data_IF_387442860251
#
_entry.id   IF_387442860251
#
_cell.length_a   1.000
_cell.length_b   1.000
_cell.length_c   1.000
_cell.angle_alpha   90.00
_cell.angle_beta   90.00
_cell.angle_gamma   90.00
#
_symmetry.space_group_name_H-M   'P 1'
#
loop_
_entity.id
_entity.type
_entity.pdbx_description
1 polymer ?
#
# COMPACT_ATOMS: atom_id res chain seq x y z
N UNK A 1 -44.40 12.05 -17.30
CA UNK A 1 -43.22 12.44 -16.44
C UNK A 1 -42.54 11.01 -16.89
N UNK A 2 -41.29 11.25 -17.42
CA UNK A 2 -40.34 9.90 -17.63
C UNK A 2 -39.38 10.23 -16.21
N UNK A 3 -39.36 9.30 -15.34
CA UNK A 3 -38.20 9.04 -14.71
C UNK A 3 -37.28 8.37 -15.13
N UNK A 4 -36.31 9.90 -15.03
CA UNK A 4 -34.91 9.34 -15.22
C UNK A 4 -34.15 8.97 -14.72
N UNK A 5 -34.16 7.05 -14.50
CA UNK A 5 -33.22 6.19 -13.70
C UNK A 5 -31.97 6.09 -14.14
N UNK A 6 -31.49 7.54 -12.94
CA UNK A 6 -29.92 6.97 -12.26
C UNK A 6 -29.05 6.18 -12.07
N UNK A 7 -29.16 5.39 -12.96
CA UNK A 7 -28.09 4.51 -12.51
C UNK A 7 -26.71 4.90 -12.22
N UNK A 8 -25.99 4.50 -11.12
CA UNK A 8 -24.68 5.05 -11.00
C UNK A 8 -23.74 4.52 -11.78
N UNK A 9 -22.80 5.77 -12.90
CA UNK A 9 -21.93 5.05 -13.53
C UNK A 9 -20.66 4.38 -12.68
N UNK A 10 -19.87 3.20 -12.77
CA UNK A 10 -19.05 2.58 -12.21
C UNK A 10 -18.25 3.78 -12.05
N UNK A 11 -17.05 3.68 -11.71
CA UNK A 11 -15.95 4.57 -11.58
C UNK A 11 -14.89 3.63 -12.71
N UNK A 12 -14.89 4.59 -13.69
CA UNK A 12 -14.12 4.18 -15.05
C UNK A 12 -12.81 3.55 -15.23
N UNK A 13 -11.84 4.53 -13.21
CA UNK A 13 -10.96 4.07 -13.32
C UNK A 13 -10.41 4.72 -12.02
N UNK A 14 -10.14 4.02 -10.95
CA UNK A 14 -10.17 3.82 -9.73
C UNK A 14 -8.69 4.47 -9.09
N UNK A 15 -7.67 4.09 -10.10
CA UNK A 15 -6.46 4.09 -9.68
C UNK A 15 -6.14 6.38 -10.44
N UNK A 16 -6.87 6.63 -11.40
CA UNK A 16 -7.22 7.78 -12.03
C UNK A 16 -8.31 8.81 -10.88
N UNK A 17 -9.29 8.31 -9.97
CA UNK A 17 -9.39 8.95 -9.05
C UNK A 17 -9.27 9.97 -7.89
N UNK A 18 -8.07 9.93 -7.45
CA UNK A 18 -7.62 10.57 -6.32
C UNK A 18 -6.39 10.93 -6.18
N UNK A 19 -5.99 12.35 -6.30
CA UNK A 19 -4.87 13.10 -6.58
C UNK A 19 -3.87 13.06 -4.83
N UNK A 20 -5.43 13.30 -4.20
CA UNK A 20 -4.82 13.21 -2.70
C UNK A 20 -6.08 12.70 -1.59
N UNK A 21 -5.50 12.62 -0.78
CA UNK A 21 -6.76 12.92 0.47
C UNK A 21 -6.54 13.04 2.09
N UNK A 22 -7.15 13.49 2.90
CA UNK A 22 -7.03 13.90 3.78
C UNK A 22 -7.49 12.38 4.97
N UNK A 23 -6.00 11.92 6.13
CA UNK A 23 -6.62 11.09 6.92
C UNK A 23 -7.14 11.55 8.35
N UNK A 24 -8.07 11.48 8.43
CA UNK A 24 -8.68 12.08 10.18
C UNK A 24 -8.83 10.65 11.05
N UNK A 25 -8.26 11.37 12.17
CA UNK A 25 -7.98 10.44 13.39
C UNK A 25 -6.85 9.37 13.37
N UNK A 26 -5.86 9.39 12.68
CA UNK A 26 -4.61 8.77 12.35
C UNK A 26 -3.56 9.32 13.12
N UNK A 27 -3.52 10.43 13.76
CA UNK A 27 -2.46 11.34 14.74
C UNK A 27 -2.75 11.65 15.69
N UNK A 28 -1.91 11.93 16.36
CA UNK A 28 -2.20 12.77 18.20
C UNK A 28 -1.20 13.61 18.28
N UNK A 29 -1.21 14.99 17.79
CA UNK A 29 -0.13 15.96 18.51
C UNK A 29 -1.16 16.45 19.92
N UNK A 30 -0.05 16.98 21.20
CA UNK A 30 -0.38 17.14 22.27
C UNK A 30 -2.01 16.99 22.91
N UNK A 31 -2.64 15.62 22.61
CA UNK A 31 -3.66 15.26 22.72
C UNK A 31 -4.95 15.74 21.76
N UNK A 32 -4.58 16.46 20.87
CA UNK A 32 -5.77 16.49 20.03
C UNK A 32 -5.73 15.67 18.58
N UNK A 33 -7.00 15.53 18.24
CA UNK A 33 -6.92 14.78 17.15
C UNK A 33 -6.02 15.54 16.15
N UNK A 34 -5.01 15.12 15.17
CA UNK A 34 -4.76 15.63 13.87
C UNK A 34 -5.38 15.09 13.07
N UNK A 35 -5.65 15.57 11.27
CA UNK A 35 -5.09 15.02 10.43
C UNK A 35 -4.23 15.25 9.40
N UNK A 36 -3.78 14.13 8.83
CA UNK A 36 -2.61 14.56 7.70
C UNK A 36 -3.38 14.12 5.87
N UNK A 37 -3.18 15.17 5.27
CA UNK A 37 -2.88 15.21 4.36
C UNK A 37 -1.83 14.61 3.48
N UNK A 38 -1.99 13.75 2.45
CA UNK A 38 -1.20 13.08 1.68
C UNK A 38 -1.41 12.96 0.16
N UNK A 39 -0.51 13.07 -0.73
CA UNK A 39 -0.92 13.38 -1.82
C UNK A 39 -0.54 12.07 -2.54
N UNK A 40 -1.03 11.54 -3.95
CA UNK A 40 -0.83 10.43 -4.54
C UNK A 40 0.78 10.15 -5.01
N UNK A 41 1.66 9.13 -4.82
CA UNK A 41 2.78 9.04 -4.54
C UNK A 41 2.86 7.66 -6.33
N UNK A 42 3.84 8.17 -6.93
CA UNK A 42 3.94 7.32 -7.87
C UNK A 42 3.85 5.79 -7.46
N UNK A 43 4.27 4.67 -7.68
CA UNK A 43 4.56 3.29 -6.97
C UNK A 43 5.58 2.72 -7.22
N UNK A 44 6.71 1.31 -7.13
CA UNK A 44 7.61 1.36 -7.15
C UNK A 44 7.69 -0.27 -8.04
N UNK A 45 7.62 -0.11 -9.63
CA UNK A 45 7.89 -1.18 -9.94
C UNK A 45 8.85 -1.65 -9.81
N UNK A 46 8.74 -3.26 -10.13
CA UNK A 46 9.71 -4.40 -9.96
C UNK A 46 10.74 -4.57 -11.37
N UNK A 47 12.15 -4.81 -11.03
CA UNK A 47 12.91 -4.59 -11.95
C UNK A 47 13.07 -6.22 -12.74
N UNK A 48 12.72 -6.08 -13.57
CA UNK A 48 12.10 -6.81 -15.04
C UNK A 48 13.58 -7.92 -15.28
N UNK A 49 13.27 -9.26 -15.21
CA UNK A 49 13.80 -10.08 -15.39
C UNK A 49 13.60 -11.08 -16.80
N UNK A 50 14.31 -11.13 -17.89
CA UNK A 50 14.09 -12.44 -19.02
C UNK A 50 14.97 -13.67 -18.76
N UNK A 51 14.20 -14.54 -18.62
CA UNK A 51 14.91 -15.90 -18.77
C UNK A 51 15.66 -16.41 -19.81
N UNK A 52 15.19 -15.97 -21.14
CA UNK A 52 15.22 -16.10 -22.29
C UNK A 52 17.20 -16.09 -22.48
N UNK A 53 17.65 -17.39 -22.74
CA UNK A 53 19.11 -17.03 -22.75
C UNK A 53 19.23 -16.18 -24.14
N UNK A 54 18.65 -16.20 -24.92
CA UNK A 54 18.79 -15.42 -26.24
C UNK A 54 18.42 -13.46 -25.99
N UNK A 55 18.39 -13.32 -24.35
CA UNK A 55 18.95 -11.85 -24.52
C UNK A 55 17.58 -11.28 -25.10
N UNK A 56 16.13 -11.94 -25.48
CA UNK A 56 15.46 -11.40 -26.10
C UNK A 56 14.33 -10.41 -24.75
N UNK A 57 14.59 -9.07 -24.92
CA UNK A 57 13.24 -8.33 -24.23
C UNK A 57 11.87 -9.25 -23.86
N UNK A 58 11.02 -9.71 -23.24
CA UNK A 58 9.87 -9.83 -23.07
C UNK A 58 9.16 -9.32 -24.26
N UNK A 59 8.60 -10.07 -25.79
CA UNK A 59 7.40 -9.51 -26.23
C UNK A 59 6.42 -9.03 -26.03
N UNK A 60 6.15 -7.75 -25.94
CA UNK A 60 5.20 -7.45 -26.03
C UNK A 60 5.24 -5.61 -25.37
N UNK A 61 3.74 -4.49 -25.25
CA UNK A 61 3.92 -3.50 -25.28
C UNK A 61 3.32 -3.03 -23.74
N UNK A 62 3.52 -4.66 -22.93
CA UNK A 62 3.30 -4.85 -21.50
C UNK A 62 4.12 -3.26 -20.66
N UNK A 63 3.28 -2.17 -20.53
CA UNK A 63 4.26 -1.63 -19.75
C UNK A 63 4.03 -1.69 -18.04
N UNK A 64 4.67 -2.57 -17.92
CA UNK A 64 4.90 -2.87 -16.47
C UNK A 64 5.85 -1.65 -15.77
N UNK A 65 5.24 -0.01 -16.32
CA UNK A 65 5.94 1.04 -15.54
C UNK A 65 4.79 1.71 -14.39
N UNK A 66 5.09 1.93 -13.95
CA UNK A 66 4.17 2.80 -12.48
C UNK A 66 3.70 3.41 -13.38
N UNK A 67 2.24 3.80 -12.58
CA UNK A 67 1.43 4.54 -13.30
C UNK A 67 1.47 6.03 -12.57
N UNK A 68 1.62 7.01 -13.44
CA UNK A 68 1.73 8.61 -12.78
C UNK A 68 0.75 8.62 -12.32
N UNK A 69 1.29 9.49 -10.87
CA UNK A 69 -0.18 10.33 -10.26
C UNK A 69 -1.00 11.16 -10.69
N UNK A 70 -2.15 10.76 -10.98
CA UNK A 70 -3.22 11.82 -11.81
C UNK A 70 -3.25 13.52 -11.32
N UNK A 71 -3.13 14.41 -12.38
CA UNK A 71 -2.78 15.56 -11.85
C UNK A 71 -3.91 16.53 -11.48
N UNK A 72 -5.30 15.83 -12.05
CA UNK A 72 -6.38 16.32 -11.60
C UNK A 72 -7.66 16.01 -10.91
N UNK A 73 -6.76 14.58 -10.26
CA UNK A 73 -7.85 13.74 -9.53
C UNK A 73 -8.14 14.85 -8.30
N UNK A 74 -9.44 13.84 -7.39
CA UNK A 74 -10.24 14.47 -6.46
C UNK A 74 -9.43 14.61 -5.10
N UNK A 75 -9.74 15.07 -4.40
CA UNK A 75 -9.43 14.96 -2.75
C UNK A 75 -10.58 14.32 -2.14
N UNK A 76 -10.43 13.03 -0.96
CA UNK A 76 -11.23 12.66 -0.42
C UNK A 76 -10.66 13.06 1.25
N UNK A 77 -11.26 12.79 1.99
CA UNK A 77 -11.60 13.25 3.60
C UNK A 77 -11.95 11.93 4.07
N UNK A 78 -10.96 11.21 4.54
CA UNK A 78 -11.34 9.54 4.87
C UNK A 78 -11.02 9.34 6.38
N UNK A 79 -12.07 8.89 6.96
CA UNK A 79 -11.99 8.83 8.66
C UNK A 79 -11.73 7.47 9.07
N UNK A 80 -10.49 7.66 9.66
CA UNK A 80 -9.95 5.81 9.97
C UNK A 80 -11.71 5.62 11.15
N UNK A 81 -11.80 4.41 11.34
CA UNK A 81 -12.77 3.80 11.98
C UNK A 81 -12.22 2.14 12.71
N UNK A 82 -11.58 1.27 12.25
CA UNK A 82 -11.05 0.04 12.84
C UNK A 82 -9.81 -0.02 12.85
N UNK A 83 -9.01 -0.64 13.41
CA UNK A 83 -8.24 -1.75 13.01
C UNK A 83 -8.09 -2.88 13.56
N UNK A 84 -7.94 -2.95 11.56
CA UNK A 84 -8.36 -5.00 11.05
C UNK A 84 -7.79 -5.39 11.39
N UNK A 85 -5.99 -5.38 11.27
CA UNK A 85 -4.95 -6.00 11.59
C UNK A 85 -3.97 -5.25 11.65
N UNK A 86 -2.80 -6.05 12.14
CA UNK A 86 -1.45 -6.18 12.06
C UNK A 86 -0.64 -7.29 11.59
N UNK A 87 1.10 -6.04 10.53
CA UNK A 87 1.51 -7.56 9.97
C UNK A 87 2.77 -7.07 10.02
N UNK A 88 4.04 -7.71 9.74
CA UNK A 88 5.11 -7.34 9.94
C UNK A 88 5.66 -6.03 9.18
N UNK A 89 5.02 -5.63 8.09
CA UNK A 89 5.25 -4.62 6.91
C UNK A 89 4.36 -3.46 7.66
N UNK A 90 3.04 -3.19 8.10
CA UNK A 90 2.01 -2.28 8.98
C UNK A 90 1.10 -2.16 9.35
N UNK A 91 0.29 -1.66 9.66
CA UNK A 91 -1.13 -1.72 10.35
C UNK A 91 -1.88 -1.92 8.90
N UNK A 92 -3.33 -2.04 9.36
CA UNK A 92 -4.46 -2.17 8.56
C UNK A 92 -5.94 -1.61 8.92
N UNK A 93 -6.31 -0.65 8.65
CA UNK A 93 -7.24 -0.16 8.90
C UNK A 93 -8.76 0.06 7.96
N UNK A 94 -9.91 0.23 8.54
CA UNK A 94 -10.70 0.12 8.13
C UNK A 94 -11.03 2.14 7.90
N UNK A 95 -11.95 2.31 6.61
CA UNK A 95 -12.22 3.96 6.64
C UNK A 95 -13.04 4.04 6.01
N UNK A 96 -14.06 4.97 6.32
CA UNK A 96 -15.08 5.74 5.72
C UNK A 96 -14.84 7.07 5.26
N UNK A 97 -15.36 7.16 3.70
CA UNK A 97 -15.36 8.76 2.83
C UNK A 97 -16.29 9.57 4.09
N UNK A 98 -15.68 10.78 4.20
CA UNK A 98 -16.28 11.75 4.70
C UNK A 98 -17.07 12.80 3.97
N UNK A 99 -15.44 13.16 2.87
CA UNK A 99 -15.95 14.25 1.57
C UNK A 99 -15.67 13.77 0.30
N UNK A 100 -15.56 14.30 -0.44
CA UNK A 100 -15.35 14.15 -1.68
C UNK A 100 -15.10 15.67 -2.17
N UNK A 101 -13.97 16.22 -2.58
CA UNK A 101 -13.79 17.24 -3.40
C UNK A 101 -13.12 17.73 -4.70
N UNK A 102 -13.16 18.57 -5.52
CA UNK A 102 -12.53 18.78 -6.56
C UNK A 102 -10.71 19.14 -6.38
N UNK A 103 -10.30 19.82 -4.77
CA UNK A 103 -8.96 19.49 -4.73
C UNK A 103 -8.94 19.54 -2.92
N UNK A 104 -7.67 19.90 -2.48
CA UNK A 104 -7.78 20.16 -0.84
C UNK A 104 -8.50 21.44 -0.16
N UNK A 105 -8.54 22.31 -1.37
CA UNK A 105 -9.15 23.72 -0.76
C UNK A 105 -10.49 23.76 -1.56
N UNK A 106 -10.88 22.80 -2.40
CA UNK A 106 -11.95 22.47 -3.28
C UNK A 106 -13.38 22.70 -2.91
N UNK A 107 -14.92 23.12 -3.54
CA UNK A 107 -15.72 22.69 -3.00
C UNK A 107 -16.37 21.36 -2.97
N UNK A 108 -16.78 20.77 -2.17
CA UNK A 108 -17.21 19.84 -1.78
C UNK A 108 -18.79 18.96 -2.80
N UNK A 109 -18.10 18.13 -3.10
CA UNK A 109 -19.12 16.96 -4.47
C UNK A 109 -20.08 16.41 -3.76
N UNK A 110 -21.52 16.45 -4.08
CA UNK A 110 -22.33 15.96 -3.97
C UNK A 110 -22.22 14.06 -3.72
N UNK A 111 -22.56 13.71 -2.73
CA UNK A 111 -22.27 12.22 -2.40
C UNK A 111 -23.02 11.31 -3.53
N UNK A 112 -23.64 11.64 -4.15
CA UNK A 112 -24.71 10.71 -5.20
C UNK A 112 -23.60 11.32 -6.85
N UNK A 113 -22.33 12.20 -6.63
CA UNK A 113 -21.57 12.46 -7.91
C UNK A 113 -20.67 11.16 -8.79
N UNK A 114 -20.37 10.42 -7.74
CA UNK A 114 -19.63 9.18 -8.06
C UNK A 114 -19.83 7.75 -6.44
N UNK A 115 -20.12 6.85 -7.49
CA UNK A 115 -20.41 5.77 -6.08
C UNK A 115 -19.26 4.87 -5.67
N UNK A 116 -18.42 5.08 -4.86
CA UNK A 116 -17.77 4.74 -3.93
C UNK A 116 -17.74 3.78 -3.36
N UNK A 117 -16.73 2.70 -2.95
CA UNK A 117 -17.06 1.92 -2.41
C UNK A 117 -16.58 2.23 -0.86
N UNK A 118 -17.98 2.14 0.66
CA UNK A 118 -17.41 2.31 1.52
C UNK A 118 -17.70 0.89 2.18
N UNK A 119 -17.14 0.23 3.39
CA UNK A 119 -15.56 0.94 3.49
C UNK A 119 -14.71 0.98 2.90
N UNK A 120 -13.66 1.51 3.12
CA UNK A 120 -12.35 1.20 2.37
C UNK A 120 -11.57 1.11 3.42
N UNK A 121 -10.31 -0.28 2.95
CA UNK A 121 -9.14 -0.45 3.97
C UNK A 121 -7.79 0.30 3.73
N UNK A 122 -6.70 1.10 4.64
CA UNK A 122 -6.33 1.38 4.57
C UNK A 122 -4.45 0.66 5.11
N UNK A 123 -3.86 0.33 4.39
CA UNK A 123 -2.76 -0.44 4.90
C UNK A 123 -1.31 0.81 5.38
N UNK A 124 -1.49 1.12 6.32
CA UNK A 124 -0.29 2.39 6.61
C UNK A 124 1.21 1.21 6.87
N UNK A 125 2.00 1.64 6.25
CA UNK A 125 3.51 1.18 6.61
C UNK A 125 4.19 1.93 7.53
N UNK A 126 5.11 1.04 8.21
CA UNK A 126 6.02 1.23 9.16
C UNK A 126 7.29 2.20 8.61
N UNK A 127 8.13 2.97 8.77
CA UNK A 127 8.81 3.48 8.21
C UNK A 127 9.85 2.95 7.29
N UNK A 128 10.45 1.82 7.82
CA UNK A 128 11.24 0.76 6.99
C UNK A 128 10.71 0.15 6.08
N UNK A 129 9.50 -0.22 5.64
CA UNK A 129 8.83 -0.43 4.72
C UNK A 129 7.92 -0.03 3.72
N UNK A 130 8.04 1.30 4.22
CA UNK A 130 7.56 2.05 2.67
C UNK A 130 7.84 1.84 1.18
N UNK A 131 9.05 1.55 0.72
CA UNK A 131 9.46 0.86 -0.65
C UNK A 131 8.50 -0.37 -0.95
N UNK A 132 8.78 -1.64 0.47
CA UNK A 132 7.97 -2.21 0.09
C UNK A 132 6.62 -2.15 0.04
N UNK A 133 5.69 -1.54 0.49
CA UNK A 133 4.83 -0.89 0.69
C UNK A 133 4.43 -0.22 -1.22
N UNK A 134 4.90 0.92 -1.59
CA UNK A 134 5.25 1.42 -2.93
C UNK A 134 5.37 0.12 -4.35
N UNK A 135 5.89 -1.04 -3.80
CA UNK A 135 5.93 -1.76 -4.42
C UNK A 135 5.22 -2.76 -4.57
N UNK A 136 4.12 -2.91 -3.19
CA UNK A 136 2.80 -3.85 -3.30
C UNK A 136 2.07 -2.90 -4.05
N UNK A 137 1.73 -1.76 -3.80
CA UNK A 137 1.24 -1.00 -4.81
C UNK A 137 1.28 -1.13 -6.52
N UNK A 138 2.06 -1.19 -6.88
CA UNK A 138 2.65 -1.52 -8.47
C UNK A 138 2.00 -2.65 -8.95
N UNK A 139 2.06 -3.60 -8.32
CA UNK A 139 1.12 -5.00 -8.00
C UNK A 139 -0.10 -4.45 -8.40
N UNK A 140 -0.79 -4.20 -7.73
CA UNK A 140 -2.32 -3.53 -7.81
C UNK A 140 -2.75 -2.77 -9.08
N UNK A 141 -1.53 -2.27 -9.27
CA UNK A 141 -1.28 -0.85 -10.91
C UNK A 141 -1.64 -1.88 -11.71
N UNK A 142 -0.99 -2.88 -11.75
CA UNK A 142 -1.04 -4.18 -12.71
C UNK A 142 -1.82 -4.87 -12.94
N UNK A 143 -2.42 -5.55 -11.63
CA UNK A 143 -3.29 -6.43 -11.78
C UNK A 143 -4.53 -5.87 -11.97
N UNK A 144 -4.58 -4.33 -11.93
CA UNK A 144 -5.81 -3.39 -11.84
C UNK A 144 -6.06 -3.49 -13.81
N UNK A 145 -5.10 -3.38 -14.31
CA UNK A 145 -5.04 -3.59 -16.19
C UNK A 145 -5.82 -4.50 -16.50
N UNK A 146 -5.61 -6.23 -15.54
CA UNK A 146 -6.08 -6.95 -16.58
C UNK A 146 -7.65 -7.18 -16.13
N UNK A 147 -8.28 -7.41 -17.29
CA UNK A 147 -10.27 -7.82 -17.22
C UNK A 147 -10.28 -8.28 -16.21
N UNK A 148 -11.29 -8.13 -15.51
CA UNK A 148 -12.08 -9.28 -14.77
C UNK A 148 -11.05 -9.48 -13.63
N UNK A 149 -9.97 -8.79 -13.20
CA UNK A 149 -9.44 -8.63 -11.65
C UNK A 149 -10.29 -7.75 -10.92
N UNK A 150 -9.71 -7.04 -11.15
CA UNK A 150 -9.96 -5.83 -9.99
C UNK A 150 -11.83 -5.73 -9.67
N UNK A 151 -11.83 -5.70 -8.19
CA UNK A 151 -13.49 -6.04 -7.27
C UNK A 151 -13.56 -8.32 -7.36
N UNK A 152 -12.75 -8.72 -8.00
CA UNK A 152 -13.24 -10.33 -8.14
C UNK A 152 -12.25 -10.90 -7.59
N UNK A 153 -10.82 -11.01 -7.84
CA UNK A 153 -9.72 -11.64 -7.77
C UNK A 153 -8.28 -10.75 -6.53
N UNK A 154 -8.78 -9.32 -7.25
CA UNK A 154 -8.30 -8.37 -5.94
C UNK A 154 -9.04 -7.11 -5.85
N UNK A 155 -8.66 -6.80 -4.83
CA UNK A 155 -9.27 -5.64 -4.33
C UNK A 155 -9.10 -4.54 -4.90
N UNK A 156 -10.26 -3.61 -5.34
CA UNK A 156 -10.07 -2.52 -6.14
C UNK A 156 -8.99 -1.77 -5.37
N UNK A 157 -8.13 -0.99 -6.23
CA UNK A 157 -6.95 -0.27 -5.75
C UNK A 157 -7.34 1.31 -5.97
N UNK A 158 -7.04 1.99 -4.72
CA UNK A 158 -7.42 3.79 -5.49
C UNK A 158 -5.93 4.36 -5.02
N UNK A 159 -5.00 3.79 -4.87
CA UNK A 159 -3.43 4.03 -4.83
C UNK A 159 -2.74 3.62 -3.45
N UNK A 160 -1.70 4.30 -4.17
CA UNK A 160 -0.42 4.54 -2.92
C UNK A 160 -0.17 5.93 -2.50
N UNK A 161 -0.46 6.46 -1.70
CA UNK A 161 -0.04 7.79 -0.80
C UNK A 161 0.53 8.25 -0.10
N UNK A 162 1.67 9.41 -0.01
CA UNK A 162 3.17 9.45 0.57
C UNK A 162 2.86 10.90 0.99
N UNK A 163 3.71 10.95 2.22
CA UNK A 163 3.97 12.30 2.57
C UNK A 163 4.99 12.55 3.45
N UNK A 164 6.59 13.30 3.36
CA UNK A 164 6.78 13.65 4.31
C UNK A 164 6.72 14.47 5.42
N UNK A 165 6.43 13.93 7.00
CA UNK A 165 5.53 14.59 8.23
C UNK A 165 6.50 15.35 8.78
N UNK A 166 5.98 16.78 9.25
CA UNK A 166 6.23 17.99 10.18
C UNK A 166 7.47 17.05 11.32
N UNK A 167 8.64 17.43 11.52
CA UNK A 167 8.69 16.93 12.66
C UNK A 167 8.40 16.86 13.99
N UNK A 168 7.26 17.91 14.11
CA UNK A 168 6.59 17.79 15.60
C UNK A 168 5.19 16.68 14.96
N UNK A 169 4.96 16.46 14.47
CA UNK A 169 3.79 15.46 14.01
C UNK A 169 4.31 13.83 14.54
N UNK A 170 3.56 13.19 15.40
CA UNK A 170 3.69 11.58 15.69
C UNK A 170 2.82 10.60 15.36
N UNK A 171 2.45 9.49 14.53
CA UNK A 171 1.53 8.92 14.17
C UNK A 171 1.16 8.20 16.00
N UNK A 172 0.03 7.28 16.50
CA UNK A 172 -0.53 6.81 17.36
C UNK A 172 -0.07 5.23 16.82
N UNK A 173 0.03 4.95 15.48
CA UNK A 173 -0.20 3.70 15.18
C UNK A 173 1.35 3.37 14.94
N UNK A 174 2.15 4.43 15.29
CA UNK A 174 3.85 3.71 15.23
C UNK A 174 4.43 3.69 17.14
N UNK A 175 3.56 4.53 18.02
CA UNK A 175 4.26 4.19 19.39
C UNK A 175 3.63 2.99 19.91
N UNK A 176 2.85 2.14 19.67
CA UNK A 176 2.39 0.86 19.79
C UNK A 176 3.39 -0.25 19.55
N UNK A 177 3.99 -0.07 18.36
CA UNK A 177 5.06 -1.00 17.78
C UNK A 177 6.36 -1.47 18.51
N UNK A 178 6.61 -2.40 19.31
CA UNK A 178 7.81 -2.89 19.74
C UNK A 178 7.96 -3.89 18.57
N UNK A 179 9.10 -3.14 17.89
CA UNK A 179 10.15 -3.24 16.71
C UNK A 179 10.98 -4.32 17.69
N UNK A 180 10.25 -5.77 17.73
CA UNK A 180 11.37 -6.96 17.79
C UNK A 180 11.57 -7.31 16.58
N UNK A 181 13.03 -6.70 15.57
CA UNK A 181 12.93 -7.00 14.31
C UNK A 181 12.99 -8.59 14.36
N UNK A 182 12.16 -9.38 13.58
CA UNK A 182 12.33 -11.22 13.80
C UNK A 182 13.74 -11.08 13.06
N UNK A 183 14.91 -11.48 13.61
CA UNK A 183 16.09 -11.90 12.79
C UNK A 183 15.84 -12.76 11.92
N UNK A 184 15.62 -12.77 10.37
CA UNK A 184 15.64 -13.63 9.69
C UNK A 184 16.57 -14.71 9.83
N UNK A 185 16.27 -15.91 9.66
CA UNK A 185 17.14 -17.26 10.14
C UNK A 185 18.73 -16.74 9.43
N UNK A 186 18.37 -16.15 8.06
CA UNK A 186 19.41 -16.34 7.24
C UNK A 186 20.59 -15.17 6.96
N UNK A 187 20.33 -14.54 8.52
CA UNK A 187 21.12 -12.83 8.62
C UNK A 187 22.23 -13.46 9.53
N UNK A 188 23.59 -13.10 9.36
CA UNK A 188 24.55 -13.78 10.42
C UNK A 188 24.85 -13.09 12.19
N UNK A 189 24.73 -13.33 12.53
CA UNK A 189 24.76 -12.52 14.11
C UNK A 189 26.04 -11.26 13.97
N UNK A 190 24.99 -10.31 14.44
CA UNK A 190 25.63 -9.18 14.45
C UNK A 190 25.43 -8.20 13.18
N UNK A 191 24.82 -8.76 12.01
CA UNK A 191 24.38 -7.60 11.07
C UNK A 191 22.87 -7.29 11.41
N UNK A 192 22.50 -6.44 11.71
CA UNK A 192 20.75 -5.47 11.58
C UNK A 192 20.35 -5.79 9.87
N UNK A 193 19.17 -6.52 10.11
CA UNK A 193 18.51 -7.27 9.12
C UNK A 193 18.20 -5.21 8.45
N UNK A 194 18.72 -5.20 6.64
CA UNK A 194 18.32 -3.76 6.34
C UNK A 194 17.02 -4.11 5.31
N UNK A 195 15.84 -4.14 6.22
CA UNK A 195 14.34 -4.34 5.82
C UNK A 195 13.90 -3.56 4.82
N UNK A 196 14.84 -2.70 4.43
CA UNK A 196 14.55 -2.17 3.04
C UNK A 196 14.76 -2.61 2.00
N UNK A 197 15.45 -3.48 1.81
CA UNK A 197 16.19 -4.25 0.57
C UNK A 197 15.29 -5.36 0.21
N UNK A 198 14.81 -5.26 -1.32
CA UNK A 198 14.09 -5.79 -2.11
C UNK A 198 15.07 -6.66 -2.67
N UNK A 199 14.20 -7.75 -3.15
CA UNK A 199 15.19 -9.16 -4.05
C UNK A 199 15.96 -8.50 -5.17
N UNK A 200 14.77 -7.45 -6.03
CA UNK A 200 15.79 -6.78 -6.93
C UNK A 200 16.89 -5.96 -6.61
N UNK A 201 16.90 -5.72 -5.75
CA UNK A 201 17.93 -4.75 -5.10
C UNK A 201 19.36 -5.38 -4.97
N UNK A 202 19.57 -6.87 -4.99
CA UNK A 202 20.64 -7.58 -4.91
C UNK A 202 21.40 -8.05 -6.50
N UNK A 203 23.20 -7.06 -6.38
CA UNK A 203 23.48 -7.73 -7.44
C UNK A 203 24.09 -8.90 -7.23
N UNK A 204 23.44 -9.75 -7.65
CA UNK A 204 23.54 -11.77 -7.94
C UNK A 204 23.99 -11.68 -9.37
N UNK A 205 24.22 -12.77 -9.43
CA UNK A 205 24.47 -13.47 -10.75
C UNK A 205 23.40 -14.13 -11.22
N UNK A 206 22.18 -13.89 -11.22
CA UNK A 206 20.94 -13.72 -11.87
C UNK A 206 21.55 -14.26 -13.52
N UNK A 207 21.45 -15.29 -14.11
CA UNK A 207 21.14 -15.92 -15.25
C UNK A 207 20.31 -15.26 -16.43
N UNK A 208 19.67 -14.15 -15.73
CA UNK A 208 19.03 -13.36 -16.48
C UNK A 208 18.94 -12.47 -17.06
N UNK A 209 18.76 -11.81 -18.47
CA UNK A 209 18.86 -10.44 -19.02
C UNK A 209 17.84 -9.36 -18.64
N UNK A 210 18.48 -8.09 -18.04
CA UNK A 210 17.61 -7.10 -18.23
C UNK A 210 17.45 -6.36 -19.27
N UNK A 211 15.78 -5.92 -18.83
CA UNK A 211 14.96 -5.77 -20.53
C UNK A 211 15.34 -3.88 -20.51
N UNK A 212 16.75 -3.73 -19.68
CA UNK A 212 16.95 -1.93 -20.06
C UNK A 212 15.93 -0.96 -19.35
N UNK A 213 14.92 -1.21 -18.88
CA UNK A 213 14.01 -0.44 -18.68
C UNK A 213 14.71 0.38 -17.28
N UNK A 214 14.30 1.21 -17.29
CA UNK A 214 14.77 2.47 -16.54
C UNK A 214 13.72 2.66 -15.02
N UNK A 215 12.75 2.96 -15.35
CA UNK A 215 11.76 3.35 -14.58
C UNK A 215 11.54 2.51 -13.20
N UNK A 216 12.33 1.24 -13.07
CA UNK A 216 12.76 0.70 -11.51
C UNK A 216 14.00 1.81 -10.94
N UNK A 217 14.68 2.09 -12.36
CA UNK A 217 16.19 3.10 -11.17
C UNK A 217 16.14 4.64 -11.36
N UNK A 218 14.78 4.89 -12.42
CA UNK A 218 14.60 6.34 -12.26
C UNK A 218 13.56 6.97 -10.96
N UNK A 219 12.86 5.51 -10.84
CA UNK A 219 11.44 4.94 -9.30
C UNK A 219 12.45 6.39 -8.23
N UNK A 220 11.48 7.07 -7.53
CA UNK A 220 11.73 7.58 -6.12
C UNK A 220 12.06 6.77 -5.00
N UNK A 221 11.26 5.20 -5.66
CA UNK A 221 11.93 4.32 -4.38
C UNK A 221 12.92 3.61 -4.52
N UNK A 222 14.08 4.59 -5.59
CA UNK A 222 14.82 3.50 -5.43
C UNK A 222 16.00 2.83 -4.56
N UNK A 223 16.45 2.65 -4.13
CA UNK A 223 18.07 2.76 -2.96
C UNK A 223 18.67 3.69 -3.09
N UNK A 224 18.96 4.43 -4.75
CA UNK A 224 20.25 5.54 -4.51
C UNK A 224 19.10 7.08 -4.34
N UNK A 225 17.64 7.05 -4.16
CA UNK A 225 17.27 8.06 -3.95
C UNK A 225 16.33 8.06 -2.39
N UNK A 226 15.72 6.90 -2.33
CA UNK A 226 15.05 6.66 -1.25
C UNK A 226 16.11 6.24 -0.13
N UNK A 227 16.17 7.22 1.16
CA UNK A 227 16.48 6.61 2.42
C UNK A 227 15.95 6.91 3.64
N UNK A 228 15.36 5.73 4.07
CA UNK A 228 14.25 5.70 5.35
C UNK A 228 14.98 6.33 6.53
N UNK A 229 14.07 7.70 6.96
CA UNK A 229 14.70 8.61 7.44
C UNK A 229 13.22 8.50 8.69
N UNK A 230 14.06 7.93 9.80
CA UNK A 230 13.27 7.40 11.27
C UNK A 230 13.33 8.73 12.14
N UNK A 231 15.01 9.19 12.13
CA UNK A 231 15.41 10.29 13.12
C UNK A 231 14.73 11.68 13.08
N UNK A 232 14.48 12.27 11.80
CA UNK A 232 14.47 13.47 11.41
C UNK A 232 13.18 13.97 10.71
N UNK A 233 12.29 13.41 9.83
CA UNK A 233 11.57 13.79 9.36
C UNK A 233 10.68 12.18 8.92
N UNK A 234 9.85 11.85 9.79
CA UNK A 234 9.00 10.88 9.37
C UNK A 234 8.34 10.77 7.67
N UNK A 235 8.32 9.86 7.31
CA UNK A 235 7.68 9.66 5.47
C UNK A 235 6.52 8.60 6.18
N UNK A 236 5.33 9.34 5.47
CA UNK A 236 4.22 8.16 5.81
C UNK A 236 3.71 7.71 4.32
N UNK A 237 3.65 6.19 4.50
CA UNK A 237 3.08 5.40 3.43
C UNK A 237 1.49 4.63 3.36
N UNK A 238 0.64 5.02 2.45
CA UNK A 238 -0.52 4.28 2.93
C UNK A 238 -0.76 3.55 1.19
N UNK A 239 -1.31 2.19 1.59
CA UNK A 239 -2.01 2.41 0.29
C UNK A 239 -3.61 1.75 0.56
N UNK A 240 -4.21 2.63 -0.38
CA UNK A 240 -5.76 2.28 -0.72
C UNK A 240 -6.64 1.81 -1.02
N UNK A 241 -7.00 0.56 -0.72
CA UNK A 241 -8.33 -0.51 -1.42
C UNK A 241 -9.73 -0.48 -0.85
N UNK A 242 -10.50 -0.51 -1.83
CA UNK A 242 -11.61 -1.15 -1.63
C UNK A 242 -11.61 -2.70 -0.21
N UNK A 243 -12.73 -2.44 0.70
CA UNK A 243 -13.03 -3.41 1.51
C UNK A 243 -13.37 -4.36 1.11
N UNK A 244 -12.86 -5.59 0.72
CA UNK A 244 -13.61 -6.96 0.41
C UNK A 244 -14.25 -7.93 1.93
N UNK A 245 -14.52 -8.65 1.39
CA UNK A 245 -15.49 -9.46 2.53
C UNK A 245 -16.19 -9.05 3.46
N UNK A 246 -17.06 -10.29 4.28
CA UNK A 246 -17.82 -9.80 5.57
C UNK A 246 -16.96 -9.67 7.08
N UNK A 247 -17.77 -9.07 7.56
CA UNK A 247 -16.81 -8.61 8.98
C UNK A 247 -16.54 -10.34 9.62
N UNK A 248 -15.23 -10.48 9.93
CA UNK A 248 -15.39 -12.15 10.54
C UNK A 248 -16.17 -11.10 11.76
N UNK A 249 -17.21 -11.89 12.70
CA UNK A 249 -17.20 -12.00 13.95
C UNK A 249 -16.64 -12.39 15.30
N UNK A 250 -16.37 -11.13 15.56
CA UNK A 250 -15.49 -10.59 17.05
C UNK A 250 -15.13 -12.17 17.90
N UNK A 251 -16.01 -12.85 18.00
CA UNK A 251 -16.48 -13.87 18.49
C UNK A 251 -15.94 -15.59 18.12
N UNK A 252 -15.21 -15.48 16.69
CA UNK A 252 -14.49 -16.42 16.34
C UNK A 252 -13.07 -17.06 17.37
N UNK A 253 -13.68 -17.75 18.18
CA UNK A 253 -13.06 -18.99 19.34
C UNK A 253 -12.91 -19.76 18.61
N UNK A 254 -11.40 -19.88 17.82
CA UNK A 254 -11.20 -21.17 16.78
C UNK A 254 -11.12 -22.49 17.33
N UNK A 255 -11.56 -23.26 16.81
CA UNK A 255 -12.24 -24.57 17.42
C UNK A 255 -10.92 -25.27 18.13
N UNK A 256 -11.22 -25.71 19.67
CA UNK A 256 -10.01 -26.11 20.01
C UNK A 256 -9.50 -27.13 20.16
N UNK A 257 -8.16 -27.51 18.40
CA UNK A 257 -8.69 -28.69 18.13
C UNK A 257 -6.97 -28.61 17.18
N UNK A 258 -7.07 -27.32 16.15
CA UNK A 258 -5.81 -27.66 15.55
C UNK A 258 -4.95 -26.94 16.07
N UNK A 259 -4.55 -27.70 17.18
CA UNK A 259 -2.59 -27.44 17.38
C UNK A 259 -1.73 -27.99 16.56
N UNK A 260 -1.18 -27.37 15.32
CA UNK A 260 0.29 -28.13 14.60
C UNK A 260 0.50 -28.93 15.50
N UNK A 261 1.09 -30.35 15.94
CA UNK A 261 1.48 -30.71 16.88
C UNK A 261 2.55 -30.38 15.90
N UNK A 262 3.90 -29.74 17.24
CA UNK A 262 4.99 -29.61 17.16
C UNK A 262 5.72 -31.17 17.47
N UNK A 263 6.10 -31.64 16.58
CA UNK A 263 6.80 -33.28 16.85
C UNK A 263 8.01 -33.09 17.45
N UNK A 264 8.01 -32.84 18.96
CA UNK A 264 9.09 -33.09 19.54
C UNK A 264 10.14 -34.50 19.06
N UNK A 265 11.54 -33.81 18.85
CA UNK A 265 12.24 -34.92 18.46
C UNK A 265 12.42 -36.40 19.46
N UNK A 266 12.38 -37.52 18.72
CA UNK A 266 12.36 -38.89 19.85
C UNK A 266 13.96 -38.74 20.44
N UNK A 267 14.11 -39.22 21.45
CA UNK A 267 15.10 -39.33 22.04
C UNK A 267 15.41 -40.77 21.25
N UNK A 268 16.75 -41.09 20.82
CA UNK A 268 17.81 -42.34 20.49
C UNK A 268 17.74 -42.96 22.15
N UNK A 269 17.35 -44.11 22.06
CA UNK A 269 17.87 -45.10 22.84
C UNK A 269 19.00 -45.80 22.30
#
# INVERSE_FOLDING_TARGET
MSEISLTPNPVSDPLALFSSITLLRLTSSDNEECSITLSRGQSFPAKRFSADEEGRAPVGEQQWDAISPPADGLHADLQITDQLGEGRMGQVFAARLVSLKKSIHGETLPAAYIPLPSPFCIKLAKPEYIRSLAREAWFYEQLSKEDGNPGAVTPVCFGFFARQLPNNVHLRSWSSVKIKPEKPSDVPEGEEPNHDLLVDDEEGEYRHFDDERRSHLDSPWHLQQWKARTDRSPFVGILITERLGAQMPTEYSPPRGMGLRRRLPEEVR
#
